data_IF_886117558256
#
_entry.id   IF_886117558256
#
_cell.length_a   1.000
_cell.length_b   1.000
_cell.length_c   1.000
_cell.angle_alpha   90.00
_cell.angle_beta   90.00
_cell.angle_gamma   90.00
#
_symmetry.space_group_name_H-M   'P 1'
#
loop_
_entity.id
_entity.type
_entity.pdbx_description
1 polymer ?
#
# COMPACT_ATOMS: atom_id res chain seq x y z
N UNK A 1 -15.30 8.96 -6.20
CA UNK A 1 -14.07 9.92 -6.32
C UNK A 1 -13.73 10.98 -6.68
N UNK A 2 -13.82 12.22 -6.44
CA UNK A 2 -13.52 13.47 -7.01
C UNK A 2 -11.88 13.46 -7.52
N UNK A 3 -12.21 13.56 -9.23
CA UNK A 3 -10.78 13.52 -10.21
C UNK A 3 -10.12 14.79 -9.83
N UNK A 4 -9.31 15.35 -9.81
CA UNK A 4 -7.98 15.86 -9.87
C UNK A 4 -6.76 16.16 -10.88
N UNK A 5 -6.68 16.54 -11.98
CA UNK A 5 -5.34 16.51 -12.52
C UNK A 5 -4.05 17.27 -12.11
N UNK A 6 -3.39 17.04 -12.18
CA UNK A 6 -1.87 17.70 -11.21
C UNK A 6 -0.93 17.32 -12.61
N UNK A 7 0.27 18.02 -12.77
CA UNK A 7 1.68 17.95 -13.57
C UNK A 7 2.47 17.45 -12.27
N UNK A 8 2.72 16.22 -13.22
CA UNK A 8 4.02 15.20 -12.37
C UNK A 8 4.93 15.19 -13.43
N UNK A 9 6.28 14.72 -12.58
CA UNK A 9 7.67 14.45 -13.98
C UNK A 9 7.43 13.04 -14.73
N UNK A 10 7.54 13.32 -15.58
CA UNK A 10 7.52 12.07 -16.76
C UNK A 10 8.43 10.90 -16.37
N UNK A 11 9.96 10.79 -15.56
CA UNK A 11 10.24 10.00 -14.78
C UNK A 11 9.90 9.14 -13.89
N UNK A 12 8.81 9.82 -13.20
CA UNK A 12 8.13 9.52 -12.10
C UNK A 12 7.19 8.53 -12.86
N UNK A 13 6.08 9.26 -13.89
CA UNK A 13 5.11 8.22 -14.54
C UNK A 13 5.54 7.13 -15.02
N UNK A 14 6.75 6.92 -15.81
CA UNK A 14 7.42 6.32 -16.23
C UNK A 14 7.62 4.86 -15.44
N UNK A 15 8.06 4.95 -14.35
CA UNK A 15 8.77 4.41 -13.12
C UNK A 15 7.57 3.94 -12.58
N UNK A 16 6.67 4.67 -11.90
CA UNK A 16 5.09 4.28 -11.88
C UNK A 16 4.51 3.21 -12.38
N UNK A 17 4.56 3.28 -13.31
CA UNK A 17 3.91 2.23 -14.64
C UNK A 17 4.79 1.22 -14.52
N UNK A 18 6.35 0.55 -14.90
CA UNK A 18 6.97 0.07 -14.38
C UNK A 18 6.55 -0.76 -13.48
N UNK A 19 6.77 -0.44 -12.12
CA UNK A 19 6.94 -0.96 -10.89
C UNK A 19 4.58 -1.20 -10.83
N UNK A 20 4.14 -0.73 -11.33
CA UNK A 20 2.87 -1.08 -10.99
C UNK A 20 2.47 -2.16 -11.61
N UNK A 21 2.54 -2.14 -13.12
CA UNK A 21 2.72 -3.34 -13.89
C UNK A 21 3.57 -4.99 -13.17
N UNK A 22 4.02 -4.93 -12.15
CA UNK A 22 5.23 -6.08 -11.95
C UNK A 22 4.09 -5.98 -10.62
N UNK A 23 3.77 -5.13 -10.22
CA UNK A 23 3.02 -5.51 -8.52
C UNK A 23 1.07 -5.08 -9.18
N UNK A 24 0.68 -5.49 -10.02
CA UNK A 24 -0.81 -5.75 -10.63
C UNK A 24 -1.18 -4.21 -9.99
N UNK A 25 -1.01 -3.15 -10.50
CA UNK A 25 -1.20 -1.71 -9.91
C UNK A 25 -1.22 -0.84 -11.36
N UNK A 26 -2.59 -0.07 -11.49
CA UNK A 26 -2.29 0.90 -12.45
C UNK A 26 -1.21 1.85 -12.17
N UNK A 27 -0.53 2.94 -13.23
CA UNK A 27 -0.06 3.66 -12.57
C UNK A 27 -0.51 4.78 -11.59
N UNK A 28 -1.06 5.48 -11.67
CA UNK A 28 -1.87 6.18 -10.97
C UNK A 28 -1.82 5.66 -9.80
N UNK A 29 -2.58 4.31 -9.49
CA UNK A 29 -2.69 3.47 -8.16
C UNK A 29 -1.42 3.34 -7.64
N UNK A 30 -0.22 3.44 -8.20
CA UNK A 30 0.69 2.73 -7.79
C UNK A 30 1.46 4.43 -7.19
N UNK A 31 1.31 5.66 -7.74
CA UNK A 31 1.41 6.71 -7.37
C UNK A 31 0.95 6.99 -5.86
N UNK A 32 -0.21 6.55 -5.86
CA UNK A 32 -1.05 6.42 -4.43
C UNK A 32 -1.08 5.90 -3.32
N UNK A 33 -0.54 4.68 -3.94
CA UNK A 33 0.44 3.65 -3.02
C UNK A 33 1.78 4.11 -2.17
N UNK A 34 2.87 4.64 -3.08
CA UNK A 34 3.97 5.56 -2.56
C UNK A 34 3.31 6.73 -1.72
N UNK A 35 2.70 7.49 -2.15
CA UNK A 35 2.12 8.86 -1.67
C UNK A 35 1.76 8.64 0.00
N UNK A 36 1.25 7.45 -0.06
CA UNK A 36 0.62 6.76 1.18
C UNK A 36 1.63 6.16 1.81
N UNK A 37 2.50 5.31 1.85
CA UNK A 37 4.00 4.91 2.35
C UNK A 37 4.84 6.21 3.03
N UNK A 38 4.83 6.72 2.20
CA UNK A 38 5.54 8.27 2.34
C UNK A 38 4.97 8.93 3.82
N UNK A 39 3.67 8.99 3.76
CA UNK A 39 2.74 9.52 4.24
C UNK A 39 3.15 9.27 5.96
N UNK A 40 2.46 7.55 6.08
CA UNK A 40 2.96 6.71 7.15
C UNK A 40 4.14 6.76 7.62
N UNK A 41 5.33 6.73 6.68
CA UNK A 41 6.64 7.13 7.53
C UNK A 41 7.06 8.06 7.94
N UNK A 42 6.20 9.28 7.18
CA UNK A 42 6.78 10.50 7.92
C UNK A 42 6.03 10.65 9.43
N UNK A 43 4.56 10.26 9.29
CA UNK A 43 4.09 10.49 10.79
C UNK A 43 4.53 8.95 11.72
N UNK A 44 5.57 7.92 11.30
CA UNK A 44 5.72 7.05 12.48
C UNK A 44 7.30 6.57 11.75
N UNK A 45 8.03 7.50 11.99
CA UNK A 45 9.42 7.85 11.54
C UNK A 45 10.37 6.46 12.67
N UNK A 46 10.13 6.19 13.46
CA UNK A 46 10.58 4.84 13.95
C UNK A 46 10.59 3.41 13.25
N UNK A 47 9.02 3.06 12.68
CA UNK A 47 8.70 2.17 11.94
C UNK A 47 9.66 2.20 10.79
N UNK A 48 9.96 0.61 10.49
CA UNK A 48 10.48 0.45 9.17
C UNK A 48 9.42 0.30 7.85
N UNK A 49 9.96 0.96 7.00
CA UNK A 49 9.28 0.89 5.74
C UNK A 49 8.57 -0.34 5.66
N UNK A 50 9.33 -1.88 5.68
CA UNK A 50 8.54 -2.99 5.47
C UNK A 50 7.62 -3.33 6.40
N UNK A 51 7.49 -2.84 7.67
CA UNK A 51 6.85 -3.42 8.24
C UNK A 51 5.00 -2.57 8.28
N UNK A 52 5.02 -1.18 7.71
CA UNK A 52 4.52 -0.36 7.28
C UNK A 52 3.93 -1.22 6.18
N UNK A 53 4.44 -1.37 5.04
CA UNK A 53 4.15 -2.16 3.58
C UNK A 53 3.01 -3.54 4.39
N UNK A 54 3.38 -4.27 5.13
CA UNK A 54 3.05 -5.46 5.47
C UNK A 54 1.78 -5.79 6.29
N UNK A 55 1.69 -4.16 7.23
CA UNK A 55 0.56 -3.72 7.75
C UNK A 55 -0.91 -3.27 6.77
N UNK A 56 -0.28 -3.00 5.56
CA UNK A 56 -0.76 -2.47 4.43
C UNK A 56 -1.63 -3.61 3.88
N UNK A 57 -0.54 -4.54 3.48
CA UNK A 57 -1.14 -6.35 2.91
C UNK A 57 -1.47 -6.53 3.94
N UNK A 58 -1.47 -6.92 5.38
CA UNK A 58 -2.78 -7.62 6.48
C UNK A 58 -3.98 -6.80 6.85
N UNK A 59 -3.97 -5.29 5.97
CA UNK A 59 -5.07 -4.50 6.06
C UNK A 59 -6.17 -4.72 4.91
N UNK A 60 -5.65 -5.04 3.56
CA UNK A 60 -6.10 -5.36 2.13
C UNK A 60 -6.63 -6.97 2.30
N UNK A 61 -6.23 -7.70 3.20
CA UNK A 61 -6.47 -9.77 3.30
C UNK A 61 -7.41 -9.21 4.80
N UNK A 62 -8.31 -8.17 5.07
CA UNK A 62 -9.00 -8.27 6.13
C UNK A 62 -10.24 -9.16 5.96
N UNK A 63 -10.57 -9.35 4.66
CA UNK A 63 -12.34 -9.86 4.17
C UNK A 63 -12.04 -11.50 4.52
N UNK A 64 -10.46 -11.83 4.05
CA UNK A 64 -10.59 -13.16 4.26
C UNK A 64 -9.96 -13.64 5.74
N UNK A 65 -10.41 -13.33 6.66
CA UNK A 65 -10.60 -14.06 8.35
C UNK A 65 -11.47 -14.80 8.92
N UNK A 66 -10.58 -16.10 9.02
CA UNK A 66 -11.25 -17.40 9.63
C UNK A 66 -11.56 -16.31 11.59
N UNK A 67 -12.80 -16.97 11.80
CA UNK A 67 -12.33 -16.85 13.26
C UNK A 67 -11.69 -17.87 14.17
N UNK A 68 -10.72 -17.09 14.78
CA UNK A 68 -9.82 -17.77 15.87
C UNK A 68 -10.85 -18.74 16.94
N UNK A 69 -10.82 -19.95 16.77
CA UNK A 69 -11.40 -20.58 17.88
C UNK A 69 -10.12 -21.07 18.50
N UNK A 70 -10.35 -20.55 19.73
CA UNK A 70 -9.32 -21.31 20.94
C UNK A 70 -9.99 -22.47 21.23
N UNK A 71 -8.32 -23.76 20.76
CA UNK A 71 -8.58 -25.08 20.94
C UNK A 71 -9.41 -25.10 22.63
N UNK A 72 -10.49 -25.64 22.69
CA UNK A 72 -10.90 -26.32 24.20
C UNK A 72 -9.85 -27.00 24.58
N UNK A 73 -9.41 -26.31 25.98
CA UNK A 73 -7.82 -27.39 26.35
C UNK A 73 -8.64 -28.26 27.22
N UNK A 74 -8.93 -29.63 26.83
CA UNK A 74 -9.28 -31.05 27.37
C UNK A 74 -8.33 -31.49 28.45
#
# INVERSE_FOLDING_TARGET
>A
MATRSIRIDEELCKHAEKIGNAEHRSMPMQIEYWAKIGHLVLENPDLPVEFIQEILKAKSLRDEKEPFAFRDEN
#
